data_IF_929565326283
#
_entry.id   IF_929565326283
#
_cell.length_a   1.000
_cell.length_b   1.000
_cell.length_c   1.000
_cell.angle_alpha   90.00
_cell.angle_beta   90.00
_cell.angle_gamma   90.00
#
_symmetry.space_group_name_H-M   'P 1'
#
loop_
_entity.id
_entity.type
_entity.pdbx_description
1 polymer ?
#
# COMPACT_ATOMS: atom_id res chain seq x y z
N UNK A 1 29.30 -6.04 12.94
CA UNK A 1 28.68 -6.11 14.10
C UNK A 1 27.73 -5.08 13.78
N UNK A 2 26.56 -5.33 13.16
CA UNK A 2 25.58 -4.30 12.67
C UNK A 2 24.98 -2.98 13.65
N UNK A 3 25.07 -1.49 12.65
CA UNK A 3 24.81 -0.52 13.62
C UNK A 3 23.27 -0.48 12.48
N UNK A 4 22.13 -0.68 13.40
CA UNK A 4 20.72 -0.81 12.93
C UNK A 4 20.95 0.75 13.31
N UNK A 5 20.85 1.61 12.08
CA UNK A 5 20.84 2.90 12.22
C UNK A 5 18.79 3.44 12.90
N UNK A 6 19.00 3.92 14.15
CA UNK A 6 17.58 3.97 14.46
C UNK A 6 17.17 5.32 13.73
N UNK A 7 16.97 5.78 12.65
CA UNK A 7 16.27 6.96 12.34
C UNK A 7 15.44 7.41 13.14
N UNK A 8 15.29 8.69 13.18
CA UNK A 8 14.41 9.10 14.31
C UNK A 8 13.19 8.49 14.17
N UNK A 9 12.17 8.40 15.14
CA UNK A 9 10.80 7.99 14.98
C UNK A 9 9.89 8.48 14.36
N UNK A 10 9.91 8.95 13.10
CA UNK A 10 9.16 8.98 12.05
C UNK A 10 8.08 8.24 11.60
N UNK A 11 6.91 8.22 12.14
CA UNK A 11 5.53 7.42 11.85
C UNK A 11 5.70 6.60 10.82
N UNK A 12 6.60 5.37 10.82
CA UNK A 12 6.56 4.51 9.05
C UNK A 12 5.37 5.00 8.73
N UNK A 13 4.69 5.28 7.74
CA UNK A 13 3.50 5.72 6.69
C UNK A 13 3.67 4.57 5.98
N UNK A 14 2.31 3.50 5.82
CA UNK A 14 2.21 2.58 5.05
C UNK A 14 0.67 3.14 4.48
N UNK A 15 0.71 2.96 2.78
CA UNK A 15 -0.24 3.26 1.88
C UNK A 15 -0.88 1.42 1.62
N UNK A 16 -2.15 1.28 1.67
CA UNK A 16 -2.64 0.00 1.31
C UNK A 16 -3.35 0.60 -0.05
N UNK A 17 -3.50 0.09 -0.85
CA UNK A 17 -4.27 0.25 -2.08
C UNK A 17 -5.09 -0.92 -2.37
N UNK A 18 -6.15 -0.79 -2.06
CA UNK A 18 -7.56 -1.95 -2.60
C UNK A 18 -7.70 -1.83 -4.22
N UNK A 19 -7.99 -2.67 -4.85
CA UNK A 19 -9.23 -2.01 -6.13
C UNK A 19 -10.03 -3.18 -5.95
N UNK A 20 -11.32 -2.59 -6.18
CA UNK A 20 -12.83 -2.80 -5.55
C UNK A 20 -13.41 -3.49 -4.70
N UNK A 21 -14.81 -3.56 -4.24
CA UNK A 21 -15.24 -3.51 -3.19
C UNK A 21 -15.60 -5.40 -3.21
N UNK A 22 -14.64 -5.91 -1.99
CA UNK A 22 -15.12 -6.80 -1.74
C UNK A 22 -15.43 -6.62 -0.21
N UNK A 23 -16.71 -6.98 0.45
CA UNK A 23 -17.54 -7.43 1.81
C UNK A 23 -16.07 -7.63 3.07
N UNK A 24 -15.66 -8.49 2.41
CA UNK A 24 -14.47 -9.15 3.71
C UNK A 24 -13.38 -7.95 4.16
N UNK A 25 -12.98 -7.16 2.93
CA UNK A 25 -11.54 -6.19 3.23
C UNK A 25 -11.75 -5.33 4.10
N UNK A 26 -13.33 -4.87 4.27
CA UNK A 26 -13.30 -3.69 5.40
C UNK A 26 -13.36 -4.50 6.68
N UNK A 27 -13.72 -5.36 7.20
CA UNK A 27 -13.07 -5.97 8.58
C UNK A 27 -11.73 -5.90 8.34
N UNK A 28 -11.20 -6.30 7.46
CA UNK A 28 -9.41 -6.84 7.38
C UNK A 28 -8.50 -5.45 7.38
N UNK A 29 -8.79 -4.66 6.81
CA UNK A 29 -8.60 -2.64 7.21
C UNK A 29 -8.83 -2.76 7.91
N UNK A 30 -9.61 -2.33 8.74
CA UNK A 30 -9.76 -1.92 10.02
C UNK A 30 -9.04 -2.60 10.96
N UNK A 31 -9.04 -3.61 11.50
CA UNK A 31 -8.50 -4.71 11.90
C UNK A 31 -6.50 -4.26 11.69
N UNK A 32 -6.06 -3.98 10.22
CA UNK A 32 -4.95 -3.61 9.68
C UNK A 32 -4.25 -1.98 10.40
N UNK A 33 -5.42 -1.59 10.40
CA UNK A 33 -5.39 0.47 10.84
C UNK A 33 -5.42 0.46 11.75
N UNK A 34 -6.23 -0.12 13.06
CA UNK A 34 -6.05 -0.23 14.38
C UNK A 34 -4.49 -1.28 14.93
N UNK A 35 -4.18 -2.33 13.92
CA UNK A 35 -2.78 -2.75 14.83
C UNK A 35 -1.77 -1.85 14.31
N UNK A 36 -1.84 -1.20 12.98
CA UNK A 36 -1.13 -0.23 12.71
C UNK A 36 -0.50 1.06 13.58
N UNK A 37 -2.07 1.63 14.10
CA UNK A 37 -2.05 2.66 14.67
C UNK A 37 -1.54 2.14 16.76
N UNK A 38 -1.88 1.29 16.81
CA UNK A 38 -0.86 0.21 17.94
C UNK A 38 0.22 0.22 17.90
N UNK A 39 0.85 0.29 16.89
CA UNK A 39 2.26 0.04 17.05
C UNK A 39 2.79 1.20 16.66
N UNK A 40 1.64 2.43 16.10
CA UNK A 40 2.78 3.96 16.12
C UNK A 40 2.92 3.80 14.56
N UNK A 41 2.23 3.32 13.52
CA UNK A 41 2.54 3.21 12.38
C UNK A 41 1.17 3.93 11.51
N UNK A 42 1.33 5.22 10.82
CA UNK A 42 0.60 5.70 10.06
C UNK A 42 -0.24 4.34 8.94
N UNK A 43 -1.67 3.91 9.24
CA UNK A 43 -1.85 3.26 7.87
C UNK A 43 -2.97 3.99 7.22
N UNK A 44 -2.53 4.12 5.92
CA UNK A 44 -3.63 4.62 5.51
C UNK A 44 -4.20 3.65 4.10
N UNK A 45 -5.55 4.05 3.95
CA UNK A 45 -6.31 2.67 3.07
C UNK A 45 -6.99 3.79 1.71
N UNK A 46 -5.99 3.42 0.80
CA UNK A 46 -6.60 4.16 -0.31
C UNK A 46 -7.77 2.82 -1.44
N UNK A 47 -8.92 3.09 -1.12
CA UNK A 47 -10.07 1.98 -1.91
C UNK A 47 -10.31 2.57 -3.65
N UNK A 48 -9.44 2.07 -4.42
CA UNK A 48 -10.14 2.24 -6.12
C UNK A 48 -11.28 1.41 -6.95
N UNK A 49 -11.79 2.07 -7.59
CA UNK A 49 -13.33 1.35 -7.87
C UNK A 49 -13.00 -0.08 -8.78
N UNK A 50 -13.43 -0.87 -8.67
CA UNK A 50 -13.09 -2.12 -9.36
C UNK A 50 -13.06 -1.83 -11.02
N UNK A 51 -13.47 -0.97 -11.65
CA UNK A 51 -13.31 -0.45 -12.95
C UNK A 51 -12.22 0.82 -13.17
N UNK A 52 -11.12 0.72 -12.45
CA UNK A 52 -10.04 1.97 -12.57
C UNK A 52 -9.30 1.24 -13.57
N UNK A 53 -8.79 2.47 -14.44
CA UNK A 53 -7.76 1.96 -15.21
C UNK A 53 -6.91 1.93 -15.06
N UNK A 54 -5.70 0.85 -15.13
CA UNK A 54 -4.03 1.16 -14.98
C UNK A 54 -3.52 2.09 -15.26
N UNK A 55 -3.54 3.02 -15.76
CA UNK A 55 -3.31 4.61 -15.67
C UNK A 55 -2.98 4.86 -14.22
N UNK A 56 -4.53 5.35 -14.12
CA UNK A 56 -5.15 5.65 -13.03
C UNK A 56 -4.71 5.23 -11.76
N UNK A 57 -4.44 3.20 -11.36
CA UNK A 57 -3.97 2.70 -10.45
C UNK A 57 -2.75 3.26 -10.28
N UNK A 58 -1.60 3.13 -11.49
CA UNK A 58 -0.23 3.76 -11.40
C UNK A 58 -0.44 4.42 -10.98
N UNK A 59 -0.68 6.15 -10.98
CA UNK A 59 -0.75 6.97 -11.17
C UNK A 59 -1.44 7.55 -9.87
N UNK A 60 -1.89 6.30 -8.87
CA UNK A 60 -2.48 6.61 -7.65
C UNK A 60 -1.37 6.13 -6.65
N UNK A 61 -0.26 5.00 -7.19
CA UNK A 61 0.72 4.10 -6.88
C UNK A 61 2.24 5.29 -6.87
N UNK A 62 2.27 5.56 -7.83
CA UNK A 62 3.24 7.05 -7.50
C UNK A 62 3.32 7.98 -7.05
N UNK A 63 2.07 8.57 -6.54
CA UNK A 63 1.28 9.97 -6.34
C UNK A 63 1.68 9.31 -4.31
N UNK A 64 1.44 8.20 -4.02
CA UNK A 64 1.82 7.33 -2.76
C UNK A 64 3.10 7.40 -2.55
N UNK A 65 4.25 6.58 -3.92
CA UNK A 65 5.58 6.67 -3.60
C UNK A 65 6.63 7.82 -3.72
N UNK A 66 5.62 9.20 -4.39
CA UNK A 66 6.14 10.51 -4.36
C UNK A 66 5.53 11.20 -2.85
N UNK A 67 5.14 10.82 -1.72
CA UNK A 67 4.72 11.14 -0.74
C UNK A 67 6.18 11.08 0.44
N UNK A 68 6.16 11.70 1.41
CA UNK A 68 7.63 12.12 1.99
C UNK A 68 7.04 10.76 3.42
N UNK A 69 5.49 11.16 3.82
CA UNK A 69 4.99 10.80 4.81
C UNK A 69 4.84 8.85 4.52
N UNK A 70 4.64 8.36 3.41
CA UNK A 70 4.84 7.01 2.78
C UNK A 70 5.84 6.45 2.79
N UNK A 71 6.48 5.73 3.99
CA UNK A 71 7.56 4.87 3.50
C UNK A 71 6.98 3.67 2.61
N UNK A 72 6.23 2.89 2.89
CA UNK A 72 5.65 1.40 2.40
C UNK A 72 4.28 1.87 1.73
N UNK A 73 4.40 0.74 0.41
CA UNK A 73 3.08 0.76 -0.63
C UNK A 73 2.82 -0.67 -0.88
N UNK A 74 1.46 -0.84 -0.33
CA UNK A 74 0.79 -1.95 -0.42
C UNK A 74 0.21 -2.45 -1.73
N UNK A 75 -0.25 -3.31 -2.48
CA UNK A 75 -1.45 -3.20 -3.71
C UNK A 75 -2.27 -4.67 -2.77
N UNK A 76 -3.20 -4.76 -2.54
CA UNK A 76 -3.67 -5.80 -1.82
C UNK A 76 -4.45 -6.66 -3.51
N UNK A 77 -4.05 -7.67 -3.78
CA UNK A 77 -4.76 -8.82 -4.45
C UNK A 77 -5.76 -9.51 -3.92
N UNK A 78 -6.59 -10.35 -4.75
CA UNK A 78 -6.18 -10.54 -6.06
C UNK A 78 -6.74 -9.12 -7.03
N UNK A 79 -6.18 -8.53 -7.80
CA UNK A 79 -6.65 -7.71 -8.85
C UNK A 79 -7.57 -8.05 -10.10
N UNK A 80 -8.39 -7.20 -10.64
CA UNK A 80 -9.29 -7.32 -11.63
C UNK A 80 -8.43 -7.85 -12.40
N UNK A 81 -9.10 -8.73 -12.94
CA UNK A 81 -8.46 -9.14 -14.75
C UNK A 81 -8.43 -8.51 -15.93
N UNK A 82 -8.81 -7.06 -15.76
CA UNK A 82 -7.91 -6.05 -16.59
C UNK A 82 -7.23 -5.61 -16.26
N UNK A 83 -6.51 -5.24 -15.15
CA UNK A 83 -5.40 -4.77 -14.84
C UNK A 83 -4.05 -5.66 -14.47
N UNK A 84 -2.84 -5.22 -14.86
CA UNK A 84 -2.01 -6.30 -15.30
C UNK A 84 -0.97 -5.80 -13.86
N UNK A 85 -0.52 -7.21 -12.60
CA UNK A 85 -0.20 -6.92 -11.79
C UNK A 85 1.30 -6.82 -11.88
N UNK A 86 2.30 -7.19 -13.27
CA UNK A 86 3.31 -7.27 -13.31
C UNK A 86 3.64 -5.38 -13.17
N UNK A 87 2.96 -4.85 -14.10
CA UNK A 87 3.09 -3.36 -14.36
C UNK A 87 3.07 -2.54 -13.00
N UNK A 88 2.72 -3.27 -11.85
CA UNK A 88 2.20 -2.42 -10.99
C UNK A 88 3.66 -3.15 -9.66
N UNK A 89 3.55 -4.42 -10.13
CA UNK A 89 5.32 -4.62 -9.62
C UNK A 89 6.12 -3.45 -10.31
N UNK A 90 6.44 -3.46 -10.93
CA UNK A 90 7.50 -2.66 -12.12
C UNK A 90 7.77 -1.19 -11.34
N UNK A 91 6.83 -0.84 -10.66
CA UNK A 91 6.82 0.31 -10.24
C UNK A 91 7.25 0.23 -8.88
N UNK A 92 7.35 -0.47 -8.06
CA UNK A 92 8.33 -1.25 -6.91
C UNK A 92 9.83 -0.92 -7.34
N UNK A 93 10.51 0.34 -7.26
CA UNK A 93 11.75 1.26 -7.26
C UNK A 93 12.24 1.16 -5.62
N UNK A 94 12.64 0.23 -5.10
CA UNK A 94 12.81 0.32 -3.66
C UNK A 94 12.79 -0.77 -2.89
N UNK A 95 12.34 -0.81 -1.24
CA UNK A 95 12.32 -1.22 -0.34
C UNK A 95 10.69 -1.48 0.68
N UNK A 96 9.79 -1.17 -0.76
CA UNK A 96 8.64 -0.99 -1.21
C UNK A 96 7.73 -2.48 -1.53
N UNK A 97 7.28 -3.26 -0.49
CA UNK A 97 6.90 -4.76 -0.42
C UNK A 97 5.79 -4.68 -0.77
N UNK A 98 5.45 -4.72 -2.30
CA UNK A 98 3.68 -4.61 -3.27
C UNK A 98 2.76 -5.90 -3.02
N UNK A 99 3.42 -6.40 -1.54
CA UNK A 99 2.56 -8.14 -1.76
C UNK A 99 1.71 -8.18 -0.41
N UNK A 100 0.72 -8.27 -0.95
CA UNK A 100 -0.32 -8.81 0.06
C UNK A 100 -1.48 -9.77 -0.22
N UNK A 101 -0.84 -11.10 -0.35
CA UNK A 101 -1.63 -11.56 -0.59
C UNK A 101 -3.01 -12.41 -0.23
#
# INVERSE_FOLDING_TARGET
>A
MGLRSAAPRVLAGLAVVLVGERPDSCLYVSRKQEAAERAGIACEVHRLAQDVSQEALCAKVASLCADSAVDGVIVQLPLPKHLDEEVIGALSTGNRDFLAG
#
